data_IF_729105018225
#
_entry.id   IF_729105018225
#
_cell.length_a   1.000
_cell.length_b   1.000
_cell.length_c   1.000
_cell.angle_alpha   90.00
_cell.angle_beta   90.00
_cell.angle_gamma   90.00
#
_symmetry.space_group_name_H-M   'P 1'
#
loop_
_entity.id
_entity.type
_entity.pdbx_description
1 polymer ?
#
# COMPACT_ATOMS: atom_id res chain seq x y z
N UNK A 1 30.58 13.02 -3.65
CA UNK A 1 30.17 11.86 -2.86
C UNK A 1 28.55 11.62 -3.33
N UNK A 2 28.26 11.60 -4.65
CA UNK A 2 27.03 11.34 -4.87
C UNK A 2 25.96 9.76 -4.98
N UNK A 3 27.00 8.84 -4.85
CA UNK A 3 26.51 7.56 -5.12
C UNK A 3 25.92 6.94 -3.90
N UNK A 4 25.78 7.39 -2.89
CA UNK A 4 25.17 7.00 -1.49
C UNK A 4 24.01 7.55 -1.39
N UNK A 5 23.58 8.73 -2.20
CA UNK A 5 22.14 9.47 -2.25
C UNK A 5 21.50 8.77 -3.02
N UNK A 6 21.67 8.63 -4.39
CA UNK A 6 21.65 7.76 -5.29
C UNK A 6 20.73 6.33 -5.23
N UNK A 7 21.73 5.60 -4.41
CA UNK A 7 20.56 4.44 -3.82
C UNK A 7 19.89 4.14 -3.23
N UNK A 8 19.58 5.01 -2.15
CA UNK A 8 19.01 5.72 -1.42
C UNK A 8 17.72 6.00 -1.99
N UNK A 9 17.71 7.01 -2.87
CA UNK A 9 16.77 7.53 -3.58
C UNK A 9 15.98 6.18 -4.81
N UNK A 10 16.87 5.45 -5.13
CA UNK A 10 16.14 3.61 -6.00
C UNK A 10 15.75 2.32 -4.60
N UNK A 11 16.34 2.75 -3.60
CA UNK A 11 15.48 1.82 -2.82
C UNK A 11 13.68 2.71 -2.18
N UNK A 12 14.24 4.27 -1.79
CA UNK A 12 13.15 4.68 -1.80
C UNK A 12 11.71 4.04 -2.96
N UNK A 13 12.20 4.57 -4.28
CA UNK A 13 11.31 4.50 -5.49
C UNK A 13 11.02 2.76 -5.54
N UNK A 14 12.11 1.72 -5.08
CA UNK A 14 11.74 0.43 -5.19
C UNK A 14 10.60 -0.04 -4.08
N UNK A 15 10.35 0.36 -2.79
CA UNK A 15 9.77 0.57 -1.40
C UNK A 15 8.36 0.78 -2.28
N UNK A 16 8.87 2.09 -2.36
CA UNK A 16 7.49 3.06 -3.38
C UNK A 16 6.33 2.09 -4.12
N UNK A 17 7.07 1.15 -4.89
CA UNK A 17 6.51 0.18 -6.03
C UNK A 17 6.00 -1.06 -5.30
N UNK A 18 7.27 -1.42 -4.59
CA UNK A 18 6.35 -2.34 -3.86
C UNK A 18 5.63 -2.41 -2.97
N UNK A 19 4.97 -1.24 -2.10
CA UNK A 19 3.51 -0.68 -1.63
C UNK A 19 2.57 -0.51 -2.64
N UNK A 20 2.82 -0.01 -3.66
CA UNK A 20 1.90 0.01 -4.77
C UNK A 20 1.54 -1.27 -5.25
N UNK A 21 2.00 -2.21 -5.69
CA UNK A 21 1.66 -3.40 -5.82
C UNK A 21 1.17 -4.10 -4.55
N UNK A 22 1.77 -4.02 -3.76
CA UNK A 22 0.80 -5.25 -2.45
C UNK A 22 -0.73 -4.40 -2.27
N UNK A 23 -0.55 -2.53 -2.40
CA UNK A 23 -2.30 -2.35 -2.15
C UNK A 23 -3.17 -2.98 -3.18
N UNK A 24 -2.62 -2.94 -4.81
CA UNK A 24 -3.41 -3.33 -5.95
C UNK A 24 -3.72 -5.21 -5.83
N UNK A 25 -2.92 -5.72 -5.27
CA UNK A 25 -2.57 -7.09 -5.05
C UNK A 25 -4.01 -7.46 -4.14
N UNK A 26 -3.95 -6.78 -2.64
CA UNK A 26 -4.90 -6.81 -1.54
C UNK A 26 -6.35 -6.36 -2.35
N UNK A 27 -6.29 -5.29 -2.74
CA UNK A 27 -7.49 -4.63 -3.53
C UNK A 27 -8.35 -5.37 -4.14
N UNK A 28 -7.68 -6.03 -4.88
CA UNK A 28 -8.28 -7.12 -5.60
C UNK A 28 -8.75 -8.43 -5.11
N UNK A 29 -8.38 -8.78 -3.99
CA UNK A 29 -9.32 -9.75 -2.94
C UNK A 29 -10.68 -9.39 -1.80
N UNK A 30 -11.21 -9.69 -2.30
CA UNK A 30 -12.46 -9.67 -1.78
C UNK A 30 -12.89 -10.90 -0.33
N UNK A 31 -11.84 -10.39 0.30
CA UNK A 31 -11.84 -11.27 1.75
C UNK A 31 -13.75 -11.88 2.72
N UNK A 32 -14.25 -10.53 2.45
CA UNK A 32 -15.41 -10.51 2.80
C UNK A 32 -16.50 -11.21 2.05
N UNK A 33 -16.78 -11.37 0.70
CA UNK A 33 -17.19 -12.58 -0.20
C UNK A 33 -17.04 -13.69 0.18
N UNK A 34 -15.64 -14.21 0.46
CA UNK A 34 -15.25 -15.68 0.39
C UNK A 34 -15.72 -15.84 2.33
N UNK A 35 -16.56 -15.37 2.92
CA UNK A 35 -17.40 -16.19 3.78
C UNK A 35 -18.62 -15.84 3.37
N UNK A 36 -19.43 -15.38 2.53
CA UNK A 36 -20.83 -15.38 2.00
C UNK A 36 -21.24 -16.99 2.04
N UNK A 37 -20.45 -17.96 1.05
CA UNK A 37 -21.25 -19.32 1.69
C UNK A 37 -20.80 -19.96 3.03
N UNK A 38 -20.23 -19.29 4.13
CA UNK A 38 -20.67 -20.06 5.41
C UNK A 38 -21.59 -19.55 6.07
N UNK A 39 -21.83 -18.31 6.07
CA UNK A 39 -23.22 -17.82 6.33
C UNK A 39 -24.51 -18.05 5.81
N UNK A 40 -24.35 -18.29 4.99
CA UNK A 40 -25.44 -19.11 3.91
C UNK A 40 -25.58 -20.74 3.50
N UNK A 41 -24.43 -21.05 4.39
CA UNK A 41 -25.01 -22.45 4.74
C UNK A 41 -25.26 -22.83 5.97
N UNK A 42 -25.01 -22.32 6.75
CA UNK A 42 -25.18 -22.21 8.77
C UNK A 42 -26.19 -21.11 9.35
N UNK A 43 -27.05 -20.56 8.86
CA UNK A 43 -28.06 -19.57 9.25
C UNK A 43 -28.40 -20.04 10.66
N UNK A 44 -28.05 -18.80 11.30
CA UNK A 44 -28.70 -19.08 12.40
C UNK A 44 -27.50 -19.63 13.78
N UNK A 45 -26.59 -20.23 13.21
CA UNK A 45 -25.24 -20.86 14.27
C UNK A 45 -24.54 -20.26 14.65
N UNK A 46 -24.03 -20.09 15.54
CA UNK A 46 -22.58 -19.31 16.05
C UNK A 46 -21.81 -19.33 14.80
N UNK A 47 -21.37 -20.02 14.39
CA UNK A 47 -20.53 -20.24 13.19
C UNK A 47 -20.93 -19.17 11.95
N UNK A 48 -22.07 -19.14 12.09
CA UNK A 48 -22.73 -18.35 10.70
C UNK A 48 -22.53 -16.58 11.01
N UNK A 49 -23.18 -16.12 12.46
CA UNK A 49 -22.58 -15.18 12.92
C UNK A 49 -21.05 -14.70 13.14
N UNK A 50 -19.92 -15.71 13.41
CA UNK A 50 -18.88 -15.76 13.13
C UNK A 50 -18.31 -14.79 12.25
N UNK A 51 -18.96 -15.76 11.06
CA UNK A 51 -18.41 -15.56 9.78
C UNK A 51 -19.37 -14.61 9.15
N UNK A 52 -20.25 -13.77 9.31
CA UNK A 52 -20.76 -12.39 9.62
C UNK A 52 -20.07 -11.23 9.80
N UNK A 53 -19.35 -11.42 11.34
CA UNK A 53 -18.87 -10.45 12.09
C UNK A 53 -17.06 -10.75 11.51
N UNK A 54 -16.98 -11.47 10.99
CA UNK A 54 -15.04 -11.41 10.09
C UNK A 54 -15.31 -11.44 8.64
N UNK A 55 -16.49 -10.87 8.13
CA UNK A 55 -16.86 -10.78 6.70
C UNK A 55 -16.60 -9.37 6.70
N UNK A 56 -17.90 -8.83 7.42
CA UNK A 56 -17.65 -7.28 8.10
C UNK A 56 -16.44 -6.23 8.55
N UNK A 57 -15.74 -7.20 9.66
CA UNK A 57 -14.59 -7.00 9.79
C UNK A 57 -13.42 -6.87 8.81
N UNK A 58 -13.47 -8.15 7.81
CA UNK A 58 -12.76 -7.95 6.50
C UNK A 58 -12.59 -6.82 5.29
N UNK A 59 -14.11 -6.34 5.39
CA UNK A 59 -14.76 -5.84 4.23
C UNK A 59 -14.07 -3.94 4.67
N UNK A 60 -13.76 -3.71 6.09
CA UNK A 60 -13.14 -2.69 6.14
C UNK A 60 -11.65 -2.47 6.27
N UNK A 61 -10.90 -3.89 6.96
CA UNK A 61 -9.85 -3.95 6.96
C UNK A 61 -8.84 -3.95 6.07
N UNK A 62 -9.34 -4.44 4.93
CA UNK A 62 -8.34 -5.35 3.60
C UNK A 62 -8.50 -4.05 2.71
N UNK A 63 -9.60 -3.09 2.22
CA UNK A 63 -9.55 -1.64 1.57
C UNK A 63 -8.75 -0.49 2.39
N UNK A 64 -8.89 -0.91 3.71
CA UNK A 64 -8.33 0.45 4.91
C UNK A 64 -6.90 0.04 4.66
N UNK A 65 -6.32 -1.35 4.88
CA UNK A 65 -4.82 -1.01 4.33
C UNK A 65 -4.39 -0.84 3.49
N UNK A 66 -5.32 -1.33 2.06
CA UNK A 66 -4.84 -1.03 0.64
C UNK A 66 -4.70 0.15 0.36
N UNK A 67 -5.83 1.24 0.89
CA UNK A 67 -5.65 2.41 0.74
C UNK A 67 -4.28 3.09 1.46
N UNK A 68 -3.94 2.87 2.38
CA UNK A 68 -3.11 3.43 3.29
C UNK A 68 -1.32 2.92 2.79
N UNK A 69 -1.25 1.83 2.29
CA UNK A 69 -0.17 1.55 1.62
C UNK A 69 -0.29 1.94 0.02
N UNK A 70 -1.32 2.53 -0.35
CA UNK A 70 -1.32 3.14 -1.39
C UNK A 70 -0.74 4.70 -1.42
N UNK A 71 -1.84 5.22 -0.17
CA UNK A 71 -0.92 6.93 0.20
C UNK A 71 0.29 6.40 0.89
N UNK A 72 0.79 5.68 1.52
CA UNK A 72 2.41 5.97 1.96
C UNK A 72 3.18 5.69 0.32
N UNK A 73 3.08 4.34 -0.77
CA UNK A 73 3.76 4.50 -1.61
C UNK A 73 3.59 6.27 -2.45
N UNK A 74 2.66 6.81 -2.55
CA UNK A 74 2.48 8.36 -3.10
C UNK A 74 3.45 8.92 -1.90
N UNK A 75 3.56 9.06 -1.23
CA UNK A 75 4.54 10.16 -0.16
C UNK A 75 5.85 9.57 -0.42
N UNK A 76 6.49 8.61 -0.48
CA UNK A 76 7.20 8.02 -1.11
C UNK A 76 8.37 8.51 -2.18
N UNK A 77 7.52 8.09 -3.11
CA UNK A 77 7.16 8.73 -4.18
C UNK A 77 7.38 10.42 -4.89
N UNK A 78 6.79 11.24 -4.63
CA UNK A 78 6.98 12.40 -3.94
C UNK A 78 8.15 13.19 -3.15
N UNK A 79 8.79 12.51 -2.37
CA UNK A 79 9.81 12.56 -1.45
C UNK A 79 11.00 12.45 -2.43
N UNK A 80 11.26 11.21 -3.03
CA UNK A 80 12.18 10.60 -3.97
C UNK A 80 12.07 12.02 -5.27
N UNK A 81 11.04 12.31 -6.06
CA UNK A 81 11.11 12.97 -6.62
C UNK A 81 11.63 14.75 -6.44
N UNK A 82 11.06 15.42 -5.27
CA UNK A 82 11.65 16.07 -4.67
C UNK A 82 12.91 16.47 -4.21
N UNK A 83 13.59 14.76 -3.55
CA UNK A 83 14.73 15.00 -3.48
C UNK A 83 15.94 14.82 -4.76
N UNK A 84 15.64 14.56 -5.72
CA UNK A 84 16.41 14.47 -7.46
C UNK A 84 16.33 16.10 -7.62
N UNK A 85 14.88 16.88 -7.60
CA UNK A 85 14.95 17.97 -8.16
C UNK A 85 15.62 18.83 -7.25
N UNK A 86 15.78 18.68 -6.01
CA UNK A 86 16.66 19.88 -4.96
C UNK A 86 18.30 18.76 -5.45
N UNK A 87 18.43 17.82 -6.23
CA UNK A 87 20.23 17.73 -6.23
C UNK A 87 20.24 18.24 -7.42
N UNK A 88 19.55 17.98 -8.33
CA UNK A 88 19.55 18.60 -9.69
C UNK A 88 19.94 20.21 -9.92
N UNK A 89 19.44 21.03 -8.86
CA UNK A 89 19.47 22.45 -8.54
C UNK A 89 20.82 23.00 -7.86
N UNK A 90 21.11 22.33 -6.40
CA UNK A 90 22.20 22.68 -6.19
C UNK A 90 23.28 22.09 -7.05
N UNK A 91 23.49 20.88 -7.40
CA UNK A 91 24.29 20.89 -8.82
C UNK A 91 24.74 21.69 -9.73
N UNK A 92 23.71 22.32 -10.41
CA UNK A 92 23.74 23.04 -11.20
C UNK A 92 24.30 24.80 -10.14
N UNK A 93 23.66 25.23 -9.71
CA UNK A 93 24.28 26.12 -8.93
C UNK A 93 26.05 26.27 -8.24
N UNK A 94 26.43 25.07 -7.58
CA UNK A 94 27.97 24.52 -7.30
C UNK A 94 28.72 24.66 -8.75
N UNK A 95 28.02 24.51 -10.16
CA UNK A 95 29.09 24.73 -11.53
C UNK A 95 29.52 25.99 -11.88
N UNK A 96 28.65 26.67 -11.24
CA UNK A 96 28.91 28.41 -12.05
C UNK A 96 30.24 29.07 -10.84
#
# INVERSE_FOLDING_TARGET
>A
MAGGYEVVLEAISAASEAAKRAAEDVGRVNLAAALAGVSAGLPGGVSGEAARLLADAWGRAAPGWAKNASEYSGQLGEAAVRYRSNELAASRELHV
#
